data_IF_364222442322
#
_entry.id   IF_364222442322
#
_cell.length_a   1.000
_cell.length_b   1.000
_cell.length_c   1.000
_cell.angle_alpha   90.00
_cell.angle_beta   90.00
_cell.angle_gamma   90.00
#
_symmetry.space_group_name_H-M   'P 1'
#
loop_
_entity.id
_entity.type
_entity.pdbx_description
1 polymer ?
#
# COMPACT_ATOMS: atom_id res chain seq x y z
N UNK A 1 1.83 9.58 22.54
CA UNK A 1 2.02 8.56 22.39
C UNK A 1 1.31 8.33 21.35
N UNK A 2 1.56 7.15 20.19
CA UNK A 2 0.70 6.82 19.16
C UNK A 2 0.39 5.32 19.07
N UNK A 3 -0.92 5.13 19.15
CA UNK A 3 -1.56 3.88 19.19
C UNK A 3 -2.40 3.54 18.09
N UNK A 4 -2.11 2.57 16.75
CA UNK A 4 -2.90 2.30 15.82
C UNK A 4 -3.05 0.88 15.77
N UNK A 5 -4.38 0.53 15.32
CA UNK A 5 -4.77 -0.88 15.41
C UNK A 5 -5.78 -0.97 14.26
N UNK A 6 -5.45 -2.39 13.75
CA UNK A 6 -6.06 -2.70 12.45
C UNK A 6 -6.98 -4.09 12.89
N UNK A 7 -7.85 -4.58 12.24
CA UNK A 7 -7.88 -5.93 12.08
C UNK A 7 -7.06 -6.78 10.99
N UNK A 8 -7.19 -6.14 9.77
CA UNK A 8 -6.15 -6.51 9.02
C UNK A 8 -5.02 -6.56 9.11
N UNK A 9 -4.50 -7.68 8.98
CA UNK A 9 -3.19 -8.80 9.23
C UNK A 9 -2.17 -7.63 7.92
N UNK A 10 -2.97 -7.76 7.09
CA UNK A 10 -2.16 -7.60 6.09
C UNK A 10 -1.56 -5.91 5.76
N UNK A 11 -2.90 -4.88 6.71
CA UNK A 11 -2.59 -3.18 6.71
C UNK A 11 -1.24 -3.40 8.15
N UNK A 12 -1.20 -4.01 8.85
CA UNK A 12 -0.58 -3.74 9.99
C UNK A 12 0.83 -4.48 9.49
N UNK A 13 1.08 -5.27 9.09
CA UNK A 13 1.94 -6.15 8.44
C UNK A 13 3.06 -4.93 7.53
N UNK A 14 2.48 -4.58 6.66
CA UNK A 14 2.49 -3.40 5.81
C UNK A 14 3.15 -2.39 6.07
N UNK A 15 2.58 -1.91 7.52
CA UNK A 15 2.96 -0.32 7.94
C UNK A 15 3.81 -0.68 9.29
N UNK A 16 4.46 -1.77 9.37
CA UNK A 16 4.98 -2.65 10.56
C UNK A 16 6.50 -2.48 9.73
N UNK A 17 6.17 -2.91 8.09
CA UNK A 17 7.01 -2.86 7.23
C UNK A 17 8.04 -1.67 7.03
N UNK A 18 7.13 -0.71 6.47
CA UNK A 18 7.04 0.56 6.01
C UNK A 18 8.26 1.07 7.04
N UNK A 19 7.81 1.07 8.47
CA UNK A 19 8.09 1.39 10.10
C UNK A 19 9.81 0.92 9.92
N UNK A 20 9.97 0.15 10.28
CA UNK A 20 11.64 -0.75 9.50
C UNK A 20 11.99 0.24 8.79
N UNK A 21 11.73 -0.13 7.48
CA UNK A 21 12.26 0.92 6.22
C UNK A 21 12.61 2.02 6.98
N UNK A 22 11.98 2.96 7.34
CA UNK A 22 12.07 4.28 7.68
C UNK A 22 13.54 4.81 8.00
N UNK A 23 14.00 3.77 8.37
CA UNK A 23 15.62 3.75 8.74
C UNK A 23 16.54 3.34 7.72
N UNK A 24 16.03 3.24 7.32
CA UNK A 24 16.90 1.98 5.67
C UNK A 24 16.42 3.08 4.39
N UNK A 25 16.18 3.47 4.29
CA UNK A 25 15.40 4.17 3.30
C UNK A 25 16.30 4.42 1.83
N UNK A 26 17.50 3.83 1.63
CA UNK A 26 18.51 4.08 0.81
C UNK A 26 18.53 2.72 0.27
N UNK A 27 18.24 1.81 1.18
CA UNK A 27 17.94 0.60 0.80
C UNK A 27 16.60 0.06 0.17
N UNK A 28 15.53 0.67 1.17
CA UNK A 28 14.23 0.61 0.94
C UNK A 28 13.89 0.87 -0.50
N UNK A 29 14.32 2.46 -1.01
CA UNK A 29 14.27 2.89 -2.10
C UNK A 29 15.42 2.05 -3.49
N UNK A 30 16.25 1.64 -2.96
CA UNK A 30 17.08 0.88 -4.08
C UNK A 30 16.51 -0.48 -4.61
N UNK A 31 15.74 -1.26 -3.23
CA UNK A 31 14.90 -2.25 -4.03
C UNK A 31 13.86 -2.28 -4.69
N UNK A 32 12.73 -1.08 -4.29
CA UNK A 32 11.59 -0.90 -5.33
C UNK A 32 12.18 -0.10 -6.31
N UNK A 33 13.31 0.39 -6.82
CA UNK A 33 13.78 0.89 -7.71
C UNK A 33 13.80 -0.83 -8.83
N UNK A 34 14.83 -1.63 -8.64
CA UNK A 34 15.49 -2.67 -8.90
C UNK A 34 14.03 -3.28 -9.23
N UNK A 35 12.83 -3.54 -8.57
CA UNK A 35 11.42 -4.17 -8.65
C UNK A 35 11.12 -3.65 -9.83
N UNK A 36 10.81 -2.06 -10.02
CA UNK A 36 10.26 -1.61 -11.12
C UNK A 36 10.68 -1.75 -12.62
N UNK A 37 12.37 -1.80 -12.22
CA UNK A 37 12.84 -2.30 -13.53
C UNK A 37 13.18 -3.68 -13.59
N UNK A 38 12.73 -4.27 -12.83
CA UNK A 38 12.77 -5.76 -12.88
C UNK A 38 11.24 -6.14 -13.74
N UNK A 39 9.89 -5.89 -13.28
CA UNK A 39 8.56 -5.80 -14.01
C UNK A 39 8.37 -5.17 -15.23
N UNK A 40 9.48 -4.11 -15.40
CA UNK A 40 9.13 -3.14 -16.31
C UNK A 40 8.04 -2.38 -16.27
N UNK A 41 7.68 -2.03 -15.24
CA UNK A 41 6.74 -0.77 -14.97
C UNK A 41 7.06 0.84 -14.88
N UNK A 42 5.90 1.50 -14.98
CA UNK A 42 6.24 2.91 -15.13
C UNK A 42 6.92 3.66 -14.01
N UNK A 43 8.06 4.39 -14.37
CA UNK A 43 8.65 5.43 -13.07
C UNK A 43 8.92 6.89 -13.22
N UNK A 44 7.84 7.63 -13.61
CA UNK A 44 7.57 8.60 -13.93
C UNK A 44 8.56 10.18 -12.79
N UNK A 45 9.12 9.00 -12.01
CA UNK A 45 9.93 10.11 -10.52
C UNK A 45 11.02 10.47 -10.98
N UNK A 46 11.38 9.21 -11.90
CA UNK A 46 12.66 8.96 -12.61
C UNK A 46 12.87 9.77 -13.89
N UNK A 47 11.81 8.58 -14.48
CA UNK A 47 12.17 9.17 -15.97
C UNK A 47 10.65 8.67 -16.41
N UNK A 48 10.00 9.32 -17.37
CA UNK A 48 8.71 9.24 -18.03
C UNK A 48 9.04 8.43 -19.53
N UNK A 49 8.97 7.15 -19.65
CA UNK A 49 9.21 6.25 -21.05
C UNK A 49 8.10 5.75 -21.16
N UNK A 50 6.45 6.72 -20.91
CA UNK A 50 5.65 6.40 -21.28
C UNK A 50 5.29 6.70 -22.55
N UNK A 51 5.24 6.18 -24.32
CA UNK A 51 5.50 6.53 -25.55
C UNK A 51 4.03 7.56 -25.93
N UNK A 52 4.36 8.90 -26.34
CA UNK A 52 3.42 9.96 -26.97
C UNK A 52 2.17 9.02 -27.60
N UNK A 53 2.35 7.99 -28.22
CA UNK A 53 1.62 7.55 -28.83
C UNK A 53 0.55 7.10 -28.28
N UNK A 54 0.77 6.47 -26.78
CA UNK A 54 -0.08 5.48 -25.78
C UNK A 54 -1.01 6.30 -25.13
N UNK A 55 -0.04 7.95 -25.02
CA UNK A 55 -0.86 8.97 -24.13
C UNK A 55 -2.25 9.55 -24.58
N UNK A 56 -1.66 9.45 -26.26
CA UNK A 56 -2.57 10.10 -27.11
C UNK A 56 -3.72 9.15 -27.47
N UNK A 57 -3.76 8.29 -27.31
CA UNK A 57 -4.87 7.40 -27.34
C UNK A 57 -5.41 7.00 -26.66
N UNK A 58 -4.73 6.87 -25.45
CA UNK A 58 -5.26 6.56 -23.81
C UNK A 58 -5.53 8.03 -22.67
N UNK A 59 -5.35 8.67 -23.16
CA UNK A 59 -5.74 10.39 -22.62
C UNK A 59 -5.60 9.98 -21.17
N UNK A 60 -6.76 9.45 -20.48
CA UNK A 60 -6.98 9.57 -18.83
C UNK A 60 -6.48 8.19 -18.54
N UNK A 61 -6.21 7.41 -19.11
CA UNK A 61 -5.61 5.95 -18.45
C UNK A 61 -4.58 5.15 -19.07
N UNK A 62 -3.44 5.88 -20.08
CA UNK A 62 -2.47 5.27 -20.13
C UNK A 62 -1.52 4.66 -19.24
N UNK A 63 -1.29 5.15 -18.28
CA UNK A 63 -0.67 4.46 -17.13
C UNK A 63 -1.11 3.12 -16.85
N UNK A 64 -2.57 3.13 -16.68
CA UNK A 64 -3.13 1.56 -16.77
C UNK A 64 -2.90 0.41 -17.87
N UNK A 65 -2.96 1.50 -18.82
CA UNK A 65 -2.55 0.46 -19.98
C UNK A 65 -1.12 0.16 -19.99
N UNK A 66 -0.46 0.79 -19.76
CA UNK A 66 1.26 0.46 -20.30
C UNK A 66 1.81 -0.40 -19.10
N UNK A 67 1.06 0.08 -17.95
CA UNK A 67 1.06 -1.07 -16.36
C UNK A 67 0.50 -1.85 -16.63
N UNK A 68 -0.19 -2.85 -17.76
CA UNK A 68 -1.06 -3.56 -17.37
C UNK A 68 -0.60 -5.10 -17.48
N UNK A 69 0.47 -5.39 -18.29
CA UNK A 69 0.77 -6.67 -18.25
C UNK A 69 1.79 -7.04 -17.11
N UNK A 70 2.98 -6.06 -16.99
CA UNK A 70 4.05 -6.08 -16.11
C UNK A 70 2.92 -5.95 -14.62
N UNK A 71 2.11 -5.32 -14.42
CA UNK A 71 1.16 -5.75 -12.95
C UNK A 71 0.76 -6.80 -13.03
N UNK A 72 0.27 -7.25 -13.86
CA UNK A 72 -0.43 -8.55 -14.10
C UNK A 72 0.47 -10.01 -13.52
N UNK A 73 1.79 -9.62 -13.83
CA UNK A 73 3.01 -10.59 -13.60
C UNK A 73 3.33 -10.72 -12.21
N UNK A 74 3.71 -9.28 -12.31
CA UNK A 74 4.03 -9.04 -10.45
C UNK A 74 2.73 -9.40 -9.52
N UNK A 75 1.84 -9.25 -9.59
CA UNK A 75 0.27 -9.58 -9.10
C UNK A 75 0.51 -11.16 -9.41
N UNK A 76 0.71 -12.25 -9.97
CA UNK A 76 0.58 -13.29 -10.01
C UNK A 76 1.94 -14.15 -9.54
N UNK A 77 2.93 -13.51 -9.72
CA UNK A 77 3.90 -13.99 -8.84
C UNK A 77 4.31 -13.77 -7.25
N UNK A 78 3.61 -12.64 -7.12
CA UNK A 78 2.96 -12.43 -5.86
C UNK A 78 2.13 -13.84 -4.77
N UNK A 79 0.79 -13.51 -5.69
CA UNK A 79 0.20 -15.25 -5.34
C UNK A 79 0.80 -16.00 -5.42
N UNK A 80 1.51 -16.64 -6.43
CA UNK A 80 2.16 -18.04 -6.39
C UNK A 80 3.66 -18.12 -5.30
N UNK A 81 4.04 -16.99 -5.00
CA UNK A 81 5.08 -17.57 -3.48
C UNK A 81 4.29 -17.73 -2.19
N UNK A 82 5.53 -18.69 -2.07
CA UNK A 82 4.99 -18.96 -0.43
C UNK A 82 5.15 -17.71 0.77
N UNK A 83 6.13 -17.08 0.35
CA UNK A 83 6.47 -15.69 1.25
C UNK A 83 5.76 -14.40 0.71
N UNK A 84 4.98 -13.67 1.31
CA UNK A 84 4.84 -12.53 0.87
C UNK A 84 5.54 -11.71 0.79
N UNK A 85 6.50 -11.24 -0.25
CA UNK A 85 7.34 -9.87 -0.47
C UNK A 85 6.52 -8.77 -0.06
N UNK A 86 6.69 -7.95 1.22
CA UNK A 86 6.23 -6.49 1.39
C UNK A 86 6.51 -5.73 0.49
N UNK A 87 7.72 -5.62 -0.32
CA UNK A 87 8.13 -4.65 -1.42
C UNK A 87 6.79 -4.94 -2.50
N UNK A 88 6.68 -6.00 -2.87
CA UNK A 88 5.95 -6.30 -4.13
C UNK A 88 4.57 -6.26 -3.57
N UNK A 89 4.36 -6.68 -2.36
CA UNK A 89 2.91 -5.91 -2.09
C UNK A 89 2.88 -4.25 -1.59
N UNK A 90 3.34 -3.29 -1.49
CA UNK A 90 3.14 -1.98 -1.01
C UNK A 90 3.35 -1.83 -2.85
N UNK A 91 4.15 -2.16 -4.00
CA UNK A 91 3.88 -1.76 -5.52
C UNK A 91 2.72 -2.18 -5.99
N UNK A 92 2.70 -3.71 -5.43
CA UNK A 92 0.71 -3.73 -5.96
C UNK A 92 -0.42 -2.61 -5.51
N UNK A 93 0.09 -2.26 -3.74
CA UNK A 93 -0.90 -0.90 -3.65
C UNK A 93 -0.70 0.28 -4.37
N UNK A 94 0.57 0.40 -4.55
CA UNK A 94 0.85 1.54 -5.65
C UNK A 94 0.39 1.68 -6.55
N UNK A 95 0.56 1.21 -7.62
CA UNK A 95 0.12 0.71 -9.24
C UNK A 95 -1.48 -0.44 -9.47
N UNK A 96 -1.79 -0.29 -8.36
CA UNK A 96 -3.10 -0.62 -8.02
C UNK A 96 -3.97 0.04 -8.02
N UNK A 97 -5.51 0.21 -8.70
CA UNK A 97 -6.50 0.74 -8.77
C UNK A 97 -6.67 1.12 -6.95
N UNK A 98 -7.25 2.84 -7.00
CA UNK A 98 -7.28 3.55 -6.16
C UNK A 98 -6.47 3.36 -4.54
N UNK A 99 -5.84 2.57 -5.05
CA UNK A 99 -4.37 2.19 -3.96
C UNK A 99 -5.17 1.23 -2.77
N UNK A 100 -5.73 0.27 -2.90
CA UNK A 100 -6.78 -0.59 -1.87
C UNK A 100 -5.72 -1.68 -1.62
N UNK A 101 -6.06 -2.52 -0.38
CA UNK A 101 -5.51 -3.59 -0.31
C UNK A 101 -6.86 -4.46 -0.06
N UNK A 102 -6.46 -5.28 -0.88
CA UNK A 102 -7.86 -6.32 -0.80
C UNK A 102 -7.44 -7.61 -1.90
N UNK A 103 -8.01 -8.36 -1.36
CA UNK A 103 -7.85 -9.94 -1.23
C UNK A 103 -9.16 -11.14 -0.92
N UNK A 104 -9.09 -12.07 -2.18
CA UNK A 104 -10.27 -12.96 -2.32
C UNK A 104 -10.45 -13.85 -1.31
N UNK A 105 -11.39 -14.57 -1.44
CA UNK A 105 -11.73 -15.48 -0.48
C UNK A 105 -10.57 -16.51 -0.01
N UNK A 106 -9.42 -16.89 -1.67
CA UNK A 106 -8.73 -17.48 -1.53
C UNK A 106 -7.60 -17.41 -0.36
N UNK A 107 -7.57 -15.71 -0.24
CA UNK A 107 -6.12 -15.06 -0.03
C UNK A 107 -5.57 -14.63 -0.86
N UNK A 108 -5.94 -14.65 -2.03
CA UNK A 108 -4.63 -13.91 -3.25
C UNK A 108 -4.87 -12.46 -3.26
N UNK A 109 -4.06 -11.54 -3.47
CA UNK A 109 -4.11 -10.35 -3.90
C UNK A 109 -4.93 -9.97 -5.32
N UNK A 110 -6.45 -8.89 -5.35
CA UNK A 110 -6.68 -9.45 -6.53
C UNK A 110 -7.00 -7.88 -6.86
N UNK A 111 -6.72 -6.88 -6.56
CA UNK A 111 -6.70 -5.53 -7.11
C UNK A 111 -6.36 -5.49 -8.45
N UNK A 112 -6.87 -4.66 -9.13
CA UNK A 112 -6.80 -4.41 -10.51
C UNK A 112 -5.88 -3.06 -11.16
N UNK A 113 -4.93 -2.64 -11.74
CA UNK A 113 -4.12 -1.76 -12.26
C UNK A 113 -4.87 -0.72 -12.29
N UNK A 114 -4.39 0.28 -11.79
CA UNK A 114 -4.49 1.76 -11.55
C UNK A 114 -4.38 2.52 -12.15
N UNK A 115 -4.81 3.96 -12.65
CA UNK A 115 -4.22 4.90 -13.53
C UNK A 115 -2.90 5.39 -13.52
N UNK A 116 -2.17 5.10 -12.13
CA UNK A 116 -1.06 5.81 -11.96
C UNK A 116 0.47 4.93 -11.67
N UNK A 117 1.63 5.56 -11.48
CA UNK A 117 2.82 5.25 -11.10
C UNK A 117 3.62 5.17 -9.93
N UNK A 118 4.73 5.01 -10.02
CA UNK A 118 5.30 5.80 -9.08
C UNK A 118 6.40 6.78 -8.93
N UNK A 119 5.27 7.89 -8.59
CA UNK A 119 5.86 9.55 -8.90
C UNK A 119 6.29 10.03 -7.70
N UNK A 120 6.64 11.56 -8.21
CA UNK A 120 7.30 12.27 -7.12
C UNK A 120 5.98 12.71 -6.03
N UNK A 121 4.96 12.42 -6.11
CA UNK A 121 3.63 12.96 -5.33
C UNK A 121 4.02 11.35 -4.12
N UNK A 122 4.22 10.52 -4.53
CA UNK A 122 4.08 8.99 -4.14
C UNK A 122 5.41 9.15 -2.70
N UNK A 123 6.40 9.58 -3.91
CA UNK A 123 7.83 9.60 -3.32
C UNK A 123 8.31 10.70 -2.06
N UNK A 124 7.04 11.72 -2.31
CA UNK A 124 7.02 12.40 -0.89
C UNK A 124 6.16 11.87 0.22
N UNK A 125 4.80 11.56 -0.43
CA UNK A 125 4.27 11.01 0.62
C UNK A 125 5.29 9.61 1.53
N UNK A 126 5.56 8.93 1.01
CA UNK A 126 6.44 8.25 1.66
C UNK A 126 7.13 8.44 2.50
N UNK A 127 8.44 9.62 1.89
CA UNK A 127 8.78 10.25 2.82
C UNK A 127 8.73 11.21 4.21
N UNK A 128 7.38 11.97 3.80
CA UNK A 128 6.80 12.15 5.36
C UNK A 128 6.12 11.38 5.91
N UNK A 129 5.83 10.41 5.64
CA UNK A 129 5.45 9.35 6.42
C UNK A 129 6.59 8.23 7.11
N UNK A 130 7.97 8.38 6.49
CA UNK A 130 9.23 7.51 7.04
C UNK A 130 9.08 9.23 8.35
N UNK A 131 9.40 10.22 7.68
CA UNK A 131 9.73 11.03 9.29
C UNK A 131 8.79 11.24 10.42
N UNK A 132 7.37 10.95 9.61
CA UNK A 132 6.57 11.27 10.88
C UNK A 132 6.97 9.72 11.99
N UNK A 133 6.94 8.44 11.00
CA UNK A 133 7.22 7.33 12.01
C UNK A 133 8.14 6.99 12.89
N UNK A 134 9.59 7.78 12.30
CA UNK A 134 10.51 8.22 13.22
C UNK A 134 10.58 8.73 14.38
N UNK A 135 9.75 10.00 13.89
CA UNK A 135 9.77 10.91 15.24
C UNK A 135 8.58 10.74 16.37
N UNK A 136 6.91 10.32 15.60
CA UNK A 136 6.47 9.77 16.67
C UNK A 136 6.07 8.38 17.33
N UNK A 137 7.34 7.12 16.78
CA UNK A 137 7.19 5.69 16.85
C UNK A 137 6.31 5.16 17.15
N UNK A 138 4.79 5.07 16.50
CA UNK A 138 3.61 4.53 16.61
C UNK A 138 3.44 2.68 17.24
N UNK A 139 2.95 2.95 18.27
CA UNK A 139 2.76 1.62 18.25
C UNK A 139 1.45 1.21 17.61
N UNK A 140 1.88 -0.37 16.89
CA UNK A 140 0.98 -0.65 16.27
C UNK A 140 0.01 -2.57 16.83
N UNK A 141 -0.98 -2.57 16.89
CA UNK A 141 -2.00 -3.55 17.22
C UNK A 141 -2.58 -4.12 16.03
N UNK A 142 -2.96 -5.41 16.19
CA UNK A 142 -3.54 -6.17 14.95
C UNK A 142 -4.84 -7.54 16.11
N UNK A 143 -5.59 -6.51 16.66
CA UNK A 143 -6.49 -7.03 17.44
C UNK A 143 -8.22 -6.44 17.11
N UNK A 144 -9.09 -7.19 17.24
CA UNK A 144 -10.80 -6.21 17.66
C UNK A 144 -10.37 -5.04 18.38
N UNK A 145 -11.31 -4.07 17.89
CA UNK A 145 -11.10 -3.04 18.31
C UNK A 145 -11.58 -2.68 20.17
N UNK A 146 -12.68 -3.55 20.32
CA UNK A 146 -12.94 -3.50 21.90
C UNK A 146 -11.73 -4.03 22.29
N UNK A 147 -10.61 -4.96 22.64
CA UNK A 147 -10.19 -5.59 23.21
C UNK A 147 -8.42 -4.33 23.00
N UNK A 148 -8.73 -3.92 21.95
CA UNK A 148 -7.94 -2.76 21.71
C UNK A 148 -8.15 -1.74 22.80
N UNK A 149 -9.18 -0.91 22.54
CA UNK A 149 -9.74 -0.05 23.73
C UNK A 149 -9.57 -0.24 25.35
N UNK A 150 -9.82 -1.64 25.50
CA UNK A 150 -9.59 -2.48 26.95
C UNK A 150 -8.06 -2.61 27.23
N UNK A 151 -6.86 -2.90 26.55
CA UNK A 151 -5.73 -3.00 26.35
C UNK A 151 -4.68 -1.58 26.56
N UNK A 152 -4.98 -0.57 26.30
CA UNK A 152 -4.95 0.85 26.06
C UNK A 152 -5.60 1.60 27.54
N UNK A 153 -4.80 2.48 28.25
CA UNK A 153 -4.95 3.58 29.09
C UNK A 153 -5.13 5.15 28.41
N UNK A 154 -6.59 5.38 28.64
CA UNK A 154 -6.90 6.13 28.13
C UNK A 154 -7.08 7.43 29.40
N UNK A 155 -7.25 8.59 28.63
CA UNK A 155 -7.25 9.76 29.98
C UNK A 155 -8.13 11.01 28.81
N UNK A 156 -8.38 11.98 30.15
CA UNK A 156 -9.54 12.81 29.36
C UNK A 156 -8.38 13.62 28.23
N UNK A 157 -7.55 14.00 28.01
CA UNK A 157 -6.40 14.23 27.36
C UNK A 157 -6.07 13.55 26.13
N UNK A 158 -6.74 12.15 25.72
CA UNK A 158 -6.46 11.53 24.74
C UNK A 158 -7.49 11.74 23.83
N UNK A 159 -6.88 11.41 22.37
CA UNK A 159 -7.55 11.54 21.30
C UNK A 159 -7.75 10.42 20.96
N UNK A 160 -9.27 9.49 20.78
CA UNK A 160 -9.85 8.17 20.04
C UNK A 160 -10.53 8.77 18.67
N UNK A 161 -9.94 8.25 17.49
CA UNK A 161 -10.41 8.50 16.38
C UNK A 161 -10.56 6.75 15.62
N UNK A 162 -12.24 6.60 15.83
CA UNK A 162 -12.88 5.78 15.02
C UNK A 162 -13.11 5.57 13.96
N UNK A 163 -12.89 4.51 12.74
CA UNK A 163 -13.14 4.82 11.70
C UNK A 163 -13.63 3.30 11.10
N UNK A 164 -14.96 2.50 12.22
CA UNK A 164 -15.67 1.77 11.69
C UNK A 164 -16.23 1.41 9.87
N UNK A 165 -16.18 0.08 9.71
CA UNK A 165 -16.80 0.25 8.38
C UNK A 165 -18.72 0.63 8.82
N UNK A 166 -19.14 1.48 7.44
CA UNK A 166 -20.16 2.11 7.28
C UNK A 166 -21.36 0.64 7.20
N UNK A 167 -22.40 0.33 7.65
CA UNK A 167 -23.37 -0.48 7.38
C UNK A 167 -24.43 -0.13 6.35
N UNK A 168 -23.83 0.95 5.68
CA UNK A 168 -25.25 1.35 4.62
C UNK A 168 -24.40 1.52 3.35
N UNK A 169 -23.17 1.64 3.74
CA UNK A 169 -22.17 1.02 2.08
C UNK A 169 -21.94 0.02 1.37
N UNK A 170 -22.77 -0.26 0.28
CA UNK A 170 -22.25 -1.15 -0.33
C UNK A 170 -20.79 -1.27 -0.46
N UNK A 171 -20.37 -1.37 0.43
CA UNK A 171 -18.38 -1.69 0.54
C UNK A 171 -18.32 -2.84 0.12
N UNK A 172 -17.73 -3.09 -1.19
CA UNK A 172 -17.35 -3.69 -1.58
C UNK A 172 -15.38 -4.28 -0.93
N UNK A 173 -15.54 -3.41 -0.08
CA UNK A 173 -14.32 -3.69 1.10
C UNK A 173 -14.32 -4.42 1.94
N UNK A 174 -13.98 -5.57 2.04
CA UNK A 174 -13.79 -6.36 3.44
C UNK A 174 -15.05 -7.02 3.65
N UNK A 175 -15.50 -8.07 2.70
CA UNK A 175 -16.32 -9.55 3.17
C UNK A 175 -15.70 -10.07 3.96
N UNK A 176 -15.19 -9.58 5.17
CA UNK A 176 -14.19 -10.22 6.33
C UNK A 176 -15.83 -10.38 7.44
N UNK A 177 -17.08 -10.37 7.46
CA UNK A 177 -18.34 -10.52 8.11
C UNK A 177 -18.89 -11.79 7.52
#
# INVERSE_FOLDING_TARGET
KFYLNDIDVNVIALHKFLCKSANKRTEFFSRIESLIAEYGLSYSYKEDRIPIELRQQYKKTYYAKYNKEAYGRMKRDFNESSIADLYVLYLLLIYGFNRMLRFNKNGDFNLPVGNVDFNANVVNALEAYFMQVISKKPKWFNIDYKDFLQKIRLSEKDFVYLDPPYLITFSEYNKLW
#
